data_IF_837536580496
#
_entry.id   IF_837536580496
#
_cell.length_a   1.000
_cell.length_b   1.000
_cell.length_c   1.000
_cell.angle_alpha   90.00
_cell.angle_beta   90.00
_cell.angle_gamma   90.00
#
_symmetry.space_group_name_H-M   'P 1'
#
loop_
_entity.id
_entity.type
_entity.pdbx_description
1 polymer ?
#
# COMPACT_ATOMS: atom_id res chain seq x y z
N UNK A 1 3.31 -7.67 6.74
CA UNK A 1 3.06 -8.15 5.90
C UNK A 1 3.12 -10.25 6.19
N UNK A 2 2.28 -10.62 6.19
CA UNK A 2 2.37 -12.40 6.61
C UNK A 2 3.40 -13.04 6.12
N UNK A 3 3.19 -12.82 4.89
CA UNK A 3 4.34 -13.53 3.98
C UNK A 3 6.02 -13.54 4.15
N UNK A 4 6.04 -12.15 4.58
CA UNK A 4 7.62 -11.55 4.84
C UNK A 4 8.04 -11.90 5.77
N UNK A 5 7.15 -12.12 6.90
CA UNK A 5 6.73 -12.38 8.33
C UNK A 5 7.31 -14.09 7.85
N UNK A 6 6.87 -15.10 7.77
CA UNK A 6 6.88 -16.52 6.79
C UNK A 6 8.19 -16.55 6.77
N UNK A 7 8.68 -15.90 5.69
CA UNK A 7 10.12 -16.11 4.83
C UNK A 7 11.15 -15.73 6.13
N UNK A 8 11.16 -14.80 6.94
CA UNK A 8 12.14 -14.69 7.68
C UNK A 8 11.97 -15.78 8.83
N UNK A 9 10.98 -16.30 9.08
CA UNK A 9 10.80 -17.72 9.87
C UNK A 9 11.52 -18.99 9.23
N UNK A 10 11.46 -19.02 7.64
CA UNK A 10 11.61 -19.92 7.21
C UNK A 10 13.47 -19.81 6.88
N UNK A 11 13.55 -18.75 6.34
CA UNK A 11 14.89 -18.48 6.70
C UNK A 11 15.94 -18.11 7.92
N UNK A 12 15.26 -18.53 8.99
CA UNK A 12 16.08 -18.47 10.19
C UNK A 12 17.66 -19.30 10.29
N UNK A 13 18.41 -18.78 11.06
CA UNK A 13 19.72 -18.95 11.22
C UNK A 13 20.46 -20.37 10.92
N UNK A 14 19.69 -21.43 10.34
CA UNK A 14 20.41 -22.83 10.14
C UNK A 14 19.68 -23.65 8.66
N UNK A 15 20.20 -22.58 7.86
CA UNK A 15 20.62 -22.76 6.22
C UNK A 15 19.30 -23.58 5.45
N UNK A 16 18.24 -23.25 5.29
CA UNK A 16 17.45 -22.88 4.43
C UNK A 16 17.33 -22.75 2.84
N UNK A 17 18.14 -21.41 2.76
CA UNK A 17 18.89 -20.98 1.88
C UNK A 17 19.80 -22.10 0.77
N UNK A 18 19.04 -21.64 -0.76
CA UNK A 18 20.13 -22.01 -1.63
C UNK A 18 20.28 -21.80 -2.76
N UNK A 19 21.10 -21.79 -3.05
CA UNK A 19 21.99 -20.93 -4.18
C UNK A 19 21.85 -22.05 -5.83
N UNK A 20 21.27 -21.25 -6.29
CA UNK A 20 20.89 -22.02 -8.24
C UNK A 20 20.52 -22.65 -7.94
N UNK A 21 19.56 -23.37 -7.38
CA UNK A 21 18.34 -24.77 -6.92
C UNK A 21 17.13 -24.10 -6.41
N UNK A 22 16.18 -24.01 -6.93
CA UNK A 22 14.40 -23.85 -6.44
C UNK A 22 14.31 -24.46 -5.61
N UNK A 23 14.69 -25.66 -5.31
CA UNK A 23 14.02 -26.77 -4.07
C UNK A 23 15.28 -27.71 -3.76
N UNK A 24 16.10 -27.84 -2.93
CA UNK A 24 16.80 -28.90 -2.80
C UNK A 24 16.50 -30.31 -2.36
N UNK A 25 15.22 -30.07 -2.05
CA UNK A 25 14.42 -31.86 -1.99
C UNK A 25 14.45 -31.90 0.16
N UNK A 26 14.96 -31.02 0.75
CA UNK A 26 15.48 -31.74 2.07
C UNK A 26 14.93 -30.07 2.98
N UNK A 27 13.76 -29.56 2.04
CA UNK A 27 13.41 -28.47 2.70
C UNK A 27 14.20 -27.01 2.45
N UNK A 28 15.02 -26.90 1.77
CA UNK A 28 16.33 -25.77 1.42
C UNK A 28 15.34 -25.32 0.51
N UNK A 29 15.30 -23.85 0.08
CA UNK A 29 14.88 -23.22 -1.05
C UNK A 29 15.52 -21.76 -1.57
N UNK A 30 15.61 -21.47 -3.09
CA UNK A 30 15.98 -19.84 -3.18
C UNK A 30 14.92 -19.21 -2.89
N UNK A 31 14.87 -18.17 -2.69
CA UNK A 31 14.31 -16.61 -2.05
C UNK A 31 13.08 -16.75 -3.42
N UNK A 32 12.87 -17.25 -4.57
CA UNK A 32 11.71 -17.27 -5.02
C UNK A 32 11.23 -19.02 -4.89
N UNK A 33 11.73 -19.40 -4.56
CA UNK A 33 11.07 -20.96 -4.02
C UNK A 33 10.70 -21.28 -3.03
N UNK A 34 10.80 -20.37 -1.82
CA UNK A 34 10.00 -20.11 -0.54
C UNK A 34 8.94 -19.06 -0.33
N UNK A 35 9.37 -18.24 -1.43
CA UNK A 35 8.32 -17.29 -1.45
C UNK A 35 7.03 -18.19 -1.79
N UNK A 36 7.09 -18.60 -3.38
CA UNK A 36 6.06 -19.51 -4.07
C UNK A 36 5.48 -21.01 -3.05
N UNK A 37 6.44 -21.31 -2.83
CA UNK A 37 6.18 -22.24 -1.33
C UNK A 37 5.13 -21.51 -0.62
N UNK A 38 5.86 -20.68 0.67
CA UNK A 38 4.49 -20.10 1.46
C UNK A 38 3.78 -19.85 1.00
N UNK A 39 3.57 -18.75 0.06
CA UNK A 39 2.48 -18.51 -0.43
C UNK A 39 1.25 -19.36 -0.73
N UNK A 40 2.00 -20.69 -1.61
CA UNK A 40 0.79 -21.62 -1.77
C UNK A 40 0.22 -22.17 -0.60
N UNK A 41 1.12 -22.62 0.36
CA UNK A 41 0.83 -22.93 1.46
C UNK A 41 -0.03 -22.21 2.48
N UNK A 42 0.41 -20.77 2.45
CA UNK A 42 -0.34 -20.20 3.11
C UNK A 42 -1.65 -19.30 2.52
N UNK A 43 -1.74 -19.80 1.91
CA UNK A 43 -2.50 -19.18 0.53
C UNK A 43 -2.33 -17.31 0.69
N UNK A 44 -1.53 -16.37 0.33
CA UNK A 44 -1.14 -15.54 0.63
C UNK A 44 -0.89 -14.55 -0.54
N UNK A 45 -1.05 -13.68 -1.30
CA UNK A 45 -1.02 -12.98 -2.52
C UNK A 45 0.40 -12.59 -2.30
N UNK A 46 1.13 -13.51 -3.64
CA UNK A 46 2.82 -13.08 -4.09
C UNK A 46 2.93 -11.85 -4.47
N UNK A 47 2.23 -10.95 -5.81
CA UNK A 47 2.80 -10.11 -6.35
C UNK A 47 3.25 -8.57 -4.86
N UNK A 48 2.53 -8.44 -3.84
CA UNK A 48 3.10 -7.31 -3.14
C UNK A 48 4.42 -8.08 -2.45
N UNK A 49 4.51 -8.92 -1.61
CA UNK A 49 5.67 -9.19 -1.76
C UNK A 49 7.26 -9.43 -2.41
N UNK A 50 6.70 -9.57 -3.83
CA UNK A 50 7.45 -9.72 -4.52
C UNK A 50 8.10 -8.18 -5.06
N UNK A 51 7.25 -7.43 -4.86
CA UNK A 51 7.15 -5.52 -5.34
C UNK A 51 8.41 -5.22 -3.91
N UNK A 52 7.94 -5.31 -2.99
CA UNK A 52 8.82 -5.05 -1.87
C UNK A 52 10.02 -5.39 -1.71
N UNK A 53 10.32 -6.91 -1.95
CA UNK A 53 11.59 -7.72 -1.90
C UNK A 53 12.54 -6.81 -3.05
N UNK A 54 11.76 -6.15 -4.32
CA UNK A 54 12.67 -5.90 -5.49
C UNK A 54 13.10 -4.46 -4.91
N UNK A 55 12.27 -3.38 -4.13
CA UNK A 55 12.32 -2.23 -3.68
C UNK A 55 12.89 -2.14 -2.91
N UNK A 56 13.64 -3.60 -2.24
CA UNK A 56 14.70 -3.38 -0.92
C UNK A 56 15.93 -3.86 -1.57
N UNK A 57 16.18 -3.60 -2.61
CA UNK A 57 17.40 -4.61 -2.73
C UNK A 57 18.37 -3.91 -2.96
N UNK A 58 19.14 -3.52 -3.00
CA UNK A 58 20.38 -2.87 -3.53
C UNK A 58 20.75 -2.22 -4.69
N UNK A 59 20.20 -3.15 -5.45
CA UNK A 59 19.73 -2.41 -6.87
C UNK A 59 18.70 -2.53 -7.24
N UNK A 60 17.71 -1.37 -7.70
CA UNK A 60 16.48 -1.46 -8.02
C UNK A 60 16.64 -1.79 -9.42
N UNK A 61 15.09 -2.53 -9.52
CA UNK A 61 14.75 -3.12 -10.71
C UNK A 61 15.70 -4.82 -11.37
N UNK A 62 16.66 -5.03 -10.45
CA UNK A 62 16.99 -6.33 -10.20
C UNK A 62 16.41 -7.37 -10.07
N UNK A 63 16.05 -9.21 -11.29
CA UNK A 63 15.13 -9.56 -10.35
C UNK A 63 15.60 -10.64 -9.46
N UNK A 64 14.27 -11.06 -8.82
CA UNK A 64 14.64 -11.79 -7.12
C UNK A 64 15.62 -13.01 -7.52
N UNK A 65 15.84 -13.84 -8.65
CA UNK A 65 16.34 -15.18 -9.10
C UNK A 65 18.27 -14.56 -9.36
N UNK A 66 18.17 -13.55 -9.94
CA UNK A 66 19.71 -12.81 -10.31
C UNK A 66 19.91 -12.41 -8.95
N UNK A 67 19.47 -11.76 -8.10
CA UNK A 67 19.79 -11.51 -6.78
C UNK A 67 20.37 -12.74 -5.76
N UNK A 68 19.23 -13.75 -5.75
CA UNK A 68 19.37 -14.85 -5.12
C UNK A 68 20.68 -15.47 -5.84
N UNK A 69 20.98 -16.09 -7.13
CA UNK A 69 22.18 -16.70 -7.46
C UNK A 69 23.42 -16.36 -7.64
N UNK A 70 23.63 -14.58 -7.68
CA UNK A 70 25.13 -14.01 -8.49
C UNK A 70 24.92 -12.97 -7.08
N UNK A 71 24.23 -12.03 -6.63
CA UNK A 71 25.02 -11.69 -5.40
C UNK A 71 24.21 -11.42 -3.98
N UNK A 72 23.68 -12.03 -4.02
CA UNK A 72 23.20 -12.98 -2.46
C UNK A 72 24.18 -13.85 -1.80
N UNK A 73 24.94 -13.33 -0.92
CA UNK A 73 26.31 -14.06 -0.33
C UNK A 73 26.60 -14.76 0.76
N UNK A 74 25.10 -15.00 1.52
CA UNK A 74 24.45 -15.41 2.82
C UNK A 74 23.15 -15.15 2.84
N UNK A 75 22.72 -15.90 4.10
CA UNK A 75 21.99 -16.46 4.74
C UNK A 75 21.27 -15.33 5.45
N UNK A 76 22.20 -14.67 5.92
CA UNK A 76 22.39 -12.99 6.53
C UNK A 76 21.62 -11.98 5.69
N UNK A 77 22.70 -11.91 4.34
CA UNK A 77 21.93 -10.79 3.62
C UNK A 77 20.50 -11.09 3.29
N UNK A 78 20.16 -12.51 3.12
CA UNK A 78 18.97 -12.52 2.11
C UNK A 78 18.23 -12.07 3.12
N UNK A 79 18.13 -12.18 4.81
CA UNK A 79 17.21 -11.92 5.85
C UNK A 79 17.05 -10.60 5.77
N UNK A 80 18.41 -9.76 5.50
CA UNK A 80 18.59 -8.27 5.63
C UNK A 80 17.52 -7.65 4.66
N UNK A 81 17.21 -8.43 3.28
CA UNK A 81 16.73 -7.57 2.26
C UNK A 81 14.89 -7.87 2.72
N UNK A 82 14.72 -9.16 3.25
CA UNK A 82 13.60 -9.35 3.57
C UNK A 82 13.10 -8.75 5.24
N UNK A 83 14.15 -7.96 5.82
CA UNK A 83 13.20 -7.42 7.01
C UNK A 83 13.43 -5.83 6.37
N UNK A 84 14.38 -5.04 5.35
CA UNK A 84 14.04 -3.82 4.64
C UNK A 84 13.00 -4.16 3.90
N UNK A 85 12.41 -5.30 3.19
CA UNK A 85 11.13 -5.26 2.73
C UNK A 85 9.75 -5.35 3.26
N UNK A 86 10.25 -5.82 4.91
CA UNK A 86 9.03 -6.08 5.98
C UNK A 86 8.67 -4.29 6.22
N UNK A 87 10.06 -3.53 6.60
CA UNK A 87 9.89 -2.18 6.90
C UNK A 87 9.19 -1.30 5.85
N UNK A 88 9.57 -1.39 4.63
CA UNK A 88 9.08 -0.72 3.70
C UNK A 88 6.81 -1.71 3.58
N UNK A 89 7.28 -2.36 4.31
CA UNK A 89 5.40 -2.85 4.19
C UNK A 89 5.03 -2.02 4.94
N UNK A 90 5.63 -1.52 6.50
CA UNK A 90 4.84 -1.02 7.21
C UNK A 90 4.96 0.25 7.07
N UNK A 91 5.76 0.96 6.74
CA UNK A 91 5.67 2.32 5.99
C UNK A 91 4.46 2.71 5.16
N UNK A 92 4.35 1.79 4.12
CA UNK A 92 3.12 1.86 3.08
C UNK A 92 2.04 1.62 3.92
N UNK A 93 1.81 0.53 4.82
CA UNK A 93 0.95 0.87 5.72
C UNK A 93 0.38 2.13 6.47
N UNK A 94 1.56 2.25 7.56
CA UNK A 94 1.05 3.71 8.07
C UNK A 94 0.85 4.86 6.76
N UNK A 95 1.08 5.40 6.15
CA UNK A 95 1.05 6.42 4.69
C UNK A 95 0.06 5.83 4.27
N UNK A 96 -0.47 4.53 4.15
CA UNK A 96 -2.16 4.61 3.73
C UNK A 96 -3.28 4.35 4.35
N UNK A 97 -2.68 4.42 5.77
CA UNK A 97 -3.85 5.06 6.93
C UNK A 97 -3.86 6.60 6.96
N UNK A 98 -2.77 7.34 6.97
CA UNK A 98 -2.28 9.00 6.96
C UNK A 98 -3.21 9.38 5.73
N UNK A 99 -2.77 8.78 4.84
CA UNK A 99 -3.84 9.26 3.35
C UNK A 99 -5.28 9.01 3.96
N UNK A 100 -5.74 7.48 4.22
CA UNK A 100 -7.26 7.94 4.45
C UNK A 100 -7.67 8.62 5.37
N UNK A 101 -7.35 9.23 6.47
CA UNK A 101 -7.22 9.87 7.59
C UNK A 101 -7.41 11.31 7.15
N UNK A 102 -6.30 11.83 6.26
CA UNK A 102 -6.51 13.03 6.01
C UNK A 102 -7.90 13.06 4.86
N UNK A 103 -7.96 12.35 3.96
CA UNK A 103 -9.42 12.41 2.81
C UNK A 103 -10.16 12.03 3.80
N UNK A 104 -10.95 11.60 4.75
CA UNK A 104 -11.67 12.01 5.68
C UNK A 104 -11.71 12.92 6.46
N UNK A 105 -10.90 13.19 6.60
CA UNK A 105 -11.09 14.87 7.19
C UNK A 105 -11.15 15.93 6.09
N UNK A 106 -11.08 15.88 4.89
CA UNK A 106 -11.29 16.62 3.75
C UNK A 106 -12.88 16.84 3.67
N UNK A 107 -13.28 15.71 3.45
CA UNK A 107 -14.43 15.14 2.90
C UNK A 107 -15.53 15.56 4.53
N UNK A 108 -15.31 15.23 5.40
CA UNK A 108 -16.06 16.63 6.52
C UNK A 108 -15.94 17.95 6.31
N UNK A 109 -14.81 18.87 6.25
CA UNK A 109 -14.65 19.98 6.34
C UNK A 109 -15.42 20.10 4.83
N UNK A 110 -15.71 19.88 3.85
CA UNK A 110 -16.10 20.15 2.86
C UNK A 110 -17.72 20.10 2.78
N UNK A 111 -18.20 18.56 3.66
CA UNK A 111 -19.61 18.67 4.42
C UNK A 111 -20.05 19.78 5.13
N UNK A 112 -19.15 19.90 6.53
CA UNK A 112 -19.66 21.47 6.93
C UNK A 112 -19.62 22.32 6.17
N UNK A 113 -19.00 23.17 5.31
CA UNK A 113 -19.20 23.98 4.39
C UNK A 113 -20.44 24.24 3.48
N UNK A 114 -21.21 22.43 3.16
CA UNK A 114 -22.29 22.90 2.29
C UNK A 114 -23.37 22.78 3.11
N UNK A 115 -23.20 22.23 4.77
CA UNK A 115 -24.06 22.09 5.69
C UNK A 115 -24.42 24.11 6.31
N UNK A 116 -23.69 25.01 6.46
CA UNK A 116 -23.81 26.14 6.19
C UNK A 116 -25.24 26.41 5.40
N UNK A 117 -26.10 26.88 6.15
CA UNK A 117 -27.54 27.79 5.02
C UNK A 117 -26.41 28.84 4.40
N UNK A 118 -26.70 29.09 3.04
CA UNK A 118 -26.55 30.83 2.73
C UNK A 118 -28.06 30.84 3.23
N UNK A 119 -27.50 32.10 4.31
CA UNK A 119 -28.96 32.65 4.80
C UNK A 119 -29.07 33.46 3.80
N UNK A 120 -31.18 33.29 3.76
CA UNK A 120 -31.49 33.54 2.87
C UNK A 120 -31.52 35.42 3.41
N UNK A 121 -31.18 36.16 2.01
CA UNK A 121 -31.05 37.29 1.98
C UNK A 121 -32.00 37.79 1.51
N UNK A 122 -33.32 36.95 1.63
CA UNK A 122 -34.87 37.57 0.80
C UNK A 122 -35.11 38.85 1.29
N UNK A 123 -34.54 40.00 1.06
CA UNK A 123 -35.00 41.42 0.84
C UNK A 123 -36.47 41.25 0.86
N UNK A 124 -37.06 41.15 1.90
CA UNK A 124 -38.99 41.38 1.70
C UNK A 124 -39.12 42.72 1.65
N UNK A 125 -38.96 43.64 -0.05
CA UNK A 125 -39.81 44.36 -0.07
C UNK A 125 -41.61 44.06 -0.34
N UNK A 126 -41.76 45.02 0.32
CA UNK A 126 -42.97 45.17 0.34
C UNK A 126 -43.89 45.20 -1.23
N UNK A 127 -44.45 44.17 -1.36
CA UNK A 127 -45.08 44.47 -2.79
C UNK A 127 -45.96 45.31 -2.79
N UNK A 128 -46.44 46.40 -3.30
CA UNK A 128 -47.36 47.20 -4.21
C UNK A 128 -47.82 47.03 -5.56
N UNK A 129 -49.33 46.84 -5.33
CA UNK A 129 -49.52 46.65 -6.70
C UNK A 129 -49.65 47.91 -7.73
N UNK A 130 -49.16 47.60 -9.10
CA UNK A 130 -48.66 48.55 -9.95
C UNK A 130 -50.26 49.06 -10.25
N UNK A 131 -50.62 49.88 -10.37
CA UNK A 131 -51.97 50.20 -10.50
C UNK A 131 -51.89 51.31 -12.33
N UNK A 132 -52.00 50.50 -13.58
CA UNK A 132 -51.99 51.33 -14.75
C UNK A 132 -53.01 52.86 -14.71
N UNK A 133 -52.32 53.93 -14.75
CA UNK A 133 -53.82 55.01 -14.81
C UNK A 133 -53.51 55.04 -16.45
N UNK A 134 -54.85 55.00 -16.59
CA UNK A 134 -55.15 55.06 -18.51
C UNK A 134 -55.62 56.90 -18.48
N UNK A 135 -55.08 57.14 -19.50
CA UNK A 135 -55.53 58.35 -19.67
C UNK A 135 -56.38 58.38 -20.64
N UNK A 136 -57.35 59.15 -20.49
CA UNK A 136 -58.46 59.13 -21.72
C UNK A 136 -57.97 60.46 -22.39
N UNK A 137 -58.97 59.70 -23.37
CA UNK A 137 -58.90 60.62 -24.56
C UNK A 137 -58.21 61.74 -25.18
#
# INVERSE_FOLDING_TARGET
>A
MQLLDLMLEHFADDGHWTRGRYDDGNGGHCLVGALLHLSRKHRLPRAPAIALLQDAMPRPGLPLVHFNDACCDSTAELRSIILKARHLADDHAEQDRAAAAAKAWLLARIGKKRRTPSTDIVDAAPNEPFVPKRLAA
#
